data_IF_588104083878
#
_entry.id   IF_588104083878
#
_cell.length_a   1.000
_cell.length_b   1.000
_cell.length_c   1.000
_cell.angle_alpha   90.00
_cell.angle_beta   90.00
_cell.angle_gamma   90.00
#
_symmetry.space_group_name_H-M   'P 1'
#
loop_
_entity.id
_entity.type
_entity.pdbx_description
1 polymer ?
#
# COMPACT_ATOMS: atom_id res chain seq x y z
N UNK A 1 1.44 9.20 -7.38
CA UNK A 1 1.81 7.79 -6.89
C UNK A 1 2.52 7.63 -5.47
N UNK A 2 2.00 6.81 -4.95
CA UNK A 2 3.56 6.38 -3.32
C UNK A 2 3.15 4.70 -3.14
N UNK A 3 4.20 4.47 -3.43
CA UNK A 3 4.76 3.18 -2.69
C UNK A 3 4.51 2.84 -1.03
N UNK A 4 3.72 2.06 -1.19
CA UNK A 4 3.21 1.87 0.49
C UNK A 4 3.54 0.50 0.82
N UNK A 5 4.09 0.32 2.19
CA UNK A 5 3.68 -1.14 2.43
C UNK A 5 3.36 -1.22 3.92
N UNK A 6 2.00 -2.73 3.79
CA UNK A 6 1.26 -2.98 4.64
C UNK A 6 1.75 -4.09 5.42
N UNK A 7 1.05 -4.60 6.56
CA UNK A 7 1.13 -5.80 7.53
C UNK A 7 0.17 -6.59 6.47
N UNK A 8 0.71 -7.84 6.30
CA UNK A 8 -0.53 -8.74 5.73
C UNK A 8 -0.50 -9.70 6.62
N UNK A 9 -1.67 -9.97 7.32
CA UNK A 9 -2.49 -11.08 8.00
C UNK A 9 -2.66 -12.06 6.61
N UNK A 10 -1.29 -13.05 6.77
CA UNK A 10 -1.41 -13.81 6.18
C UNK A 10 -2.49 -15.12 6.55
N UNK A 11 -2.81 -15.27 7.83
CA UNK A 11 -3.57 -15.98 8.08
C UNK A 11 -5.10 -16.45 8.10
N UNK A 12 -5.51 -14.74 7.81
CA UNK A 12 -6.70 -14.58 7.68
C UNK A 12 -6.81 -14.84 6.40
N UNK A 13 -6.01 -14.49 5.37
CA UNK A 13 -6.25 -14.40 4.10
C UNK A 13 -6.04 -15.83 3.39
N UNK A 14 -5.23 -16.71 4.04
CA UNK A 14 -4.60 -18.35 3.81
C UNK A 14 -6.09 -19.12 4.05
N UNK A 15 -6.56 -18.61 5.06
CA UNK A 15 -7.48 -19.66 5.86
C UNK A 15 -9.03 -19.29 6.29
N UNK A 16 -9.26 -17.45 5.60
CA UNK A 16 -11.01 -17.47 5.44
C UNK A 16 -11.29 -16.82 4.18
N UNK A 17 -10.39 -15.49 3.95
CA UNK A 17 -10.16 -15.03 2.36
C UNK A 17 -10.47 -16.28 1.20
N UNK A 18 -9.38 -16.77 0.78
CA UNK A 18 -9.01 -17.70 -0.37
C UNK A 18 -9.76 -18.39 -0.38
N UNK A 19 -10.56 -19.29 0.82
CA UNK A 19 -11.29 -20.82 0.87
C UNK A 19 -12.62 -19.91 0.71
N UNK A 20 -13.29 -18.65 0.92
CA UNK A 20 -13.93 -18.52 0.49
C UNK A 20 -14.48 -18.15 -0.87
N UNK A 21 -13.16 -17.23 -1.36
CA UNK A 21 -13.47 -17.48 -2.79
C UNK A 21 -13.28 -18.57 -3.73
N UNK A 22 -12.57 -19.64 -2.91
CA UNK A 22 -12.41 -20.85 -3.66
C UNK A 22 -14.14 -21.53 -4.01
N UNK A 23 -14.95 -21.50 -2.72
CA UNK A 23 -16.29 -22.27 -2.85
C UNK A 23 -16.93 -21.09 -3.56
N UNK A 24 -16.77 -20.44 -3.69
CA UNK A 24 -17.51 -19.05 -4.95
C UNK A 24 -17.48 -19.42 -6.35
N UNK A 25 -15.60 -19.65 -6.55
CA UNK A 25 -15.70 -19.86 -8.17
C UNK A 25 -15.91 -21.15 -8.35
N UNK A 26 -15.70 -22.08 -7.36
CA UNK A 26 -15.91 -23.71 -7.67
C UNK A 26 -17.62 -24.27 -7.38
N UNK A 27 -18.05 -24.25 -6.27
CA UNK A 27 -19.53 -24.44 -5.90
C UNK A 27 -20.60 -23.43 -5.87
N UNK A 28 -20.43 -22.12 -6.67
CA UNK A 28 -20.83 -21.23 -6.65
C UNK A 28 -21.86 -20.92 -5.44
N UNK A 29 -21.19 -20.75 -4.04
CA UNK A 29 -21.57 -20.60 -3.40
C UNK A 29 -21.01 -19.46 -2.94
N UNK A 30 -21.78 -18.22 -2.25
CA UNK A 30 -21.14 -16.91 -2.60
C UNK A 30 -21.21 -16.68 -0.70
N UNK A 31 -22.35 -17.59 -0.03
CA UNK A 31 -23.04 -17.19 1.05
C UNK A 31 -21.45 -16.66 2.11
N UNK A 32 -20.74 -17.18 1.77
CA UNK A 32 -19.00 -16.55 3.19
C UNK A 32 -18.66 -15.52 2.33
N UNK A 33 -18.49 -15.17 1.10
CA UNK A 33 -17.73 -14.06 0.59
C UNK A 33 -18.85 -12.82 0.51
N UNK A 34 -19.98 -13.37 0.51
CA UNK A 34 -20.90 -12.24 0.51
C UNK A 34 -20.94 -11.54 2.46
N UNK A 35 -21.23 -12.01 3.06
CA UNK A 35 -20.79 -12.17 4.25
C UNK A 35 -19.58 -10.90 4.94
N UNK A 36 -18.13 -11.57 4.09
CA UNK A 36 -16.99 -10.36 3.86
C UNK A 36 -17.38 -9.07 3.48
N UNK A 37 -18.30 -9.33 2.21
CA UNK A 37 -18.05 -7.92 1.72
C UNK A 37 -19.05 -7.54 2.42
N UNK A 38 -20.46 -7.69 2.52
CA UNK A 38 -21.07 -6.74 3.27
C UNK A 38 -20.71 -5.90 4.57
N UNK A 39 -19.21 -6.34 5.28
CA UNK A 39 -18.85 -5.54 6.02
C UNK A 39 -17.68 -4.44 5.75
N UNK A 40 -17.48 -4.48 4.22
CA UNK A 40 -16.31 -3.53 4.16
C UNK A 40 -16.76 -2.27 3.76
N UNK A 41 -16.00 -1.35 3.51
CA UNK A 41 -16.25 0.53 3.32
C UNK A 41 -17.00 0.25 1.89
N UNK A 42 -16.34 -0.64 0.74
CA UNK A 42 -17.14 -0.61 -0.45
C UNK A 42 -18.51 -0.82 -0.72
N UNK A 43 -18.73 -2.09 0.12
CA UNK A 43 -20.34 -2.40 0.47
C UNK A 43 -21.65 -1.32 0.91
N UNK A 44 -20.60 -0.72 1.95
CA UNK A 44 -21.63 0.45 2.65
C UNK A 44 -21.52 1.37 1.58
N UNK A 45 -20.67 2.06 1.25
CA UNK A 45 -20.55 3.15 0.24
C UNK A 45 -21.73 2.77 -0.73
N UNK A 46 -21.74 1.41 -1.57
CA UNK A 46 -22.89 1.27 -2.14
C UNK A 46 -24.40 1.25 -1.84
N UNK A 47 -24.59 0.93 -0.96
CA UNK A 47 -25.63 0.84 -0.14
C UNK A 47 -26.47 2.07 -0.17
N UNK A 48 -25.49 3.45 -0.31
CA UNK A 48 -27.08 4.83 -0.37
C UNK A 48 -27.44 5.14 -2.26
N UNK A 49 -26.60 3.98 -2.95
CA UNK A 49 -26.68 4.34 -4.51
C UNK A 49 -28.41 3.80 -4.62
N UNK A 50 -29.46 4.60 -5.30
CA UNK A 50 -30.72 4.68 -5.76
C UNK A 50 -30.96 3.35 -6.23
N UNK A 51 -32.14 2.74 -6.03
CA UNK A 51 -32.40 1.06 -6.61
C UNK A 51 -31.70 0.97 -8.31
N UNK A 52 -32.31 2.04 -9.10
CA UNK A 52 -32.45 2.28 -10.31
C UNK A 52 -30.69 1.26 -10.80
N UNK A 53 -29.71 1.60 -10.24
CA UNK A 53 -28.13 1.54 -10.92
C UNK A 53 -27.79 0.28 -9.62
N UNK A 54 -28.92 -0.61 -8.60
CA UNK A 54 -28.61 -1.29 -7.82
C UNK A 54 -27.30 -2.58 -8.84
N UNK A 55 -28.00 -2.54 -9.97
CA UNK A 55 -27.39 -3.35 -11.26
C UNK A 55 -25.89 -3.49 -11.00
N UNK A 56 -25.52 -2.10 -11.53
CA UNK A 56 -23.96 -1.88 -11.49
C UNK A 56 -22.97 -1.67 -10.60
N UNK A 57 -23.71 -2.10 -9.17
CA UNK A 57 -23.23 -2.40 -7.81
C UNK A 57 -22.00 -3.52 -8.03
N UNK A 58 -20.80 -3.11 -6.98
CA UNK A 58 -19.70 -4.13 -7.77
C UNK A 58 -19.98 -5.32 -7.60
N UNK A 59 -20.75 -5.96 -6.10
CA UNK A 59 -21.01 -7.05 -5.94
C UNK A 59 -22.08 -7.73 -7.15
N UNK A 60 -22.98 -7.00 -7.57
CA UNK A 60 -24.23 -7.52 -8.24
C UNK A 60 -23.37 -7.68 -9.81
N UNK A 61 -22.48 -7.30 -10.23
CA UNK A 61 -21.48 -7.58 -11.17
C UNK A 61 -20.42 -9.02 -11.13
N UNK A 62 -20.06 -8.70 -9.99
CA UNK A 62 -19.05 -9.96 -9.44
C UNK A 62 -19.87 -11.17 -9.59
N UNK A 63 -21.26 -11.32 -8.75
CA UNK A 63 -21.99 -12.33 -9.17
C UNK A 63 -22.34 -12.89 -10.58
N UNK A 64 -23.01 -11.57 -11.23
CA UNK A 64 -23.35 -12.04 -12.52
C UNK A 64 -21.87 -12.58 -12.66
N UNK A 65 -20.20 -12.28 -12.96
CA UNK A 65 -19.45 -12.74 -13.60
C UNK A 65 -19.64 -13.90 -13.48
N UNK A 66 -19.42 -14.43 -12.24
CA UNK A 66 -19.20 -15.65 -11.49
C UNK A 66 -19.77 -16.85 -12.06
N UNK A 67 -21.68 -16.25 -12.35
CA UNK A 67 -22.31 -17.29 -12.72
C UNK A 67 -21.95 -17.51 -14.66
N UNK A 68 -21.30 -16.52 -15.09
CA UNK A 68 -20.54 -17.02 -16.33
C UNK A 68 -19.54 -17.37 -16.63
N UNK A 69 -18.75 -18.14 -15.73
CA UNK A 69 -17.23 -18.86 -15.26
C UNK A 69 -17.57 -19.70 -16.17
N UNK A 70 -16.45 -20.31 -16.96
CA UNK A 70 -16.56 -22.06 -17.11
C UNK A 70 -16.59 -22.86 -16.17
N UNK A 71 -16.73 -24.27 -16.64
CA UNK A 71 -17.46 -24.85 -15.34
C UNK A 71 -16.38 -26.15 -15.80
N UNK A 72 -15.68 -26.12 -16.62
CA UNK A 72 -15.00 -27.30 -17.30
C UNK A 72 -14.35 -28.19 -16.23
N UNK A 73 -13.75 -28.92 -16.05
CA UNK A 73 -12.55 -29.66 -14.96
C UNK A 73 -11.17 -29.12 -15.09
N UNK A 74 -11.12 -28.25 -16.47
CA UNK A 74 -9.75 -27.28 -16.38
C UNK A 74 -10.14 -26.30 -15.64
N UNK A 75 -11.10 -25.56 -15.95
CA UNK A 75 -11.12 -24.60 -15.49
C UNK A 75 -11.65 -24.61 -13.78
N UNK A 76 -11.75 -25.58 -13.45
CA UNK A 76 -12.41 -25.70 -12.09
C UNK A 76 -10.54 -26.35 -11.18
N UNK A 77 -9.81 -26.55 -11.93
CA UNK A 77 -8.29 -26.45 -11.51
C UNK A 77 -7.72 -25.37 -11.23
N UNK A 78 -7.60 -24.60 -12.28
CA UNK A 78 -7.20 -23.05 -12.91
C UNK A 78 -7.61 -22.28 -11.32
N UNK A 79 -9.07 -22.17 -10.92
CA UNK A 79 -9.63 -21.82 -9.88
C UNK A 79 -9.45 -22.19 -8.41
N UNK A 80 -9.19 -23.25 -8.01
CA UNK A 80 -8.33 -24.04 -6.99
C UNK A 80 -6.76 -23.39 -7.44
N UNK A 81 -6.29 -23.58 -7.91
CA UNK A 81 -4.78 -22.80 -7.96
C UNK A 81 -4.67 -21.44 -7.86
N UNK A 82 -5.46 -20.57 -8.15
CA UNK A 82 -5.99 -19.30 -8.02
C UNK A 82 -6.17 -19.11 -6.55
N UNK A 83 -7.17 -19.77 -5.65
CA UNK A 83 -7.99 -19.19 -4.15
C UNK A 83 -6.67 -20.20 -3.64
N UNK A 84 -5.88 -20.80 -3.56
CA UNK A 84 -5.08 -21.69 -2.42
C UNK A 84 -3.55 -20.82 -2.71
N UNK A 85 -3.32 -20.46 -1.44
CA UNK A 85 -2.40 -19.14 -1.24
C UNK A 85 -1.06 -19.51 -1.48
N UNK A 86 -0.85 -20.78 -0.60
CA UNK A 86 0.68 -21.39 -1.18
C UNK A 86 1.01 -21.83 -2.20
N UNK A 87 0.17 -22.54 -2.88
CA UNK A 87 0.14 -23.19 -4.29
C UNK A 87 0.23 -21.94 -5.14
N UNK A 88 -0.28 -20.65 -5.21
CA UNK A 88 -0.54 -19.75 -6.07
C UNK A 88 0.90 -18.71 -5.57
N UNK A 89 1.76 -18.79 -5.08
CA UNK A 89 2.63 -18.58 -4.52
C UNK A 89 3.43 -18.85 -5.17
N UNK A 90 3.88 -20.03 -5.26
CA UNK A 90 4.83 -20.82 -5.80
C UNK A 90 4.91 -21.00 -7.30
N UNK A 91 3.68 -20.88 -7.77
CA UNK A 91 3.31 -20.42 -9.21
C UNK A 91 3.78 -19.04 -9.64
N UNK A 92 3.19 -18.05 -8.64
CA UNK A 92 3.99 -16.69 -9.19
C UNK A 92 5.11 -16.59 -9.07
N UNK A 93 6.05 -17.24 -8.35
CA UNK A 93 7.48 -16.83 -8.44
C UNK A 93 8.24 -17.39 -9.59
N UNK A 94 7.72 -18.26 -10.44
CA UNK A 94 8.16 -18.94 -11.36
C UNK A 94 7.53 -18.12 -12.59
N UNK A 95 6.98 -16.71 -12.38
CA UNK A 95 6.65 -15.72 -13.57
C UNK A 95 7.38 -16.05 -14.75
N UNK A 96 8.66 -16.01 -15.00
CA UNK A 96 9.53 -15.45 -15.82
C UNK A 96 9.50 -16.53 -16.30
N UNK A 97 9.05 -17.81 -16.21
CA UNK A 97 9.43 -19.26 -17.05
C UNK A 97 8.01 -19.79 -17.22
N UNK A 98 6.62 -19.45 -16.59
CA UNK A 98 5.15 -19.90 -16.43
C UNK A 98 4.63 -18.46 -16.44
N UNK A 99 3.46 -18.38 -17.22
CA UNK A 99 2.17 -17.33 -16.60
C UNK A 99 1.14 -17.73 -15.53
N UNK A 100 1.37 -16.83 -14.81
CA UNK A 100 0.76 -17.61 -13.59
C UNK A 100 -0.83 -17.22 -13.57
N UNK A 101 -1.58 -18.56 -13.60
CA UNK A 101 -2.94 -18.74 -13.86
C UNK A 101 -3.78 -17.50 -13.07
N UNK A 102 -4.65 -17.00 -14.23
CA UNK A 102 -4.92 -15.50 -14.25
C UNK A 102 -7.11 -15.72 -14.89
N UNK A 103 -7.33 -15.26 -13.66
CA UNK A 103 -9.06 -15.19 -14.54
C UNK A 103 -9.26 -14.63 -16.11
N UNK A 104 -10.54 -14.82 -16.43
CA UNK A 104 -10.97 -14.17 -17.73
C UNK A 104 -10.97 -12.85 -17.71
N UNK A 105 -10.61 -12.24 -19.03
CA UNK A 105 -11.02 -10.84 -19.22
C UNK A 105 -12.43 -10.12 -18.93
N UNK A 106 -12.41 -9.13 -17.94
CA UNK A 106 -13.33 -8.67 -17.26
C UNK A 106 -13.72 -8.72 -16.03
N UNK A 107 -12.96 -9.44 -15.13
CA UNK A 107 -12.78 -10.03 -13.90
C UNK A 107 -12.99 -8.51 -12.75
N UNK A 108 -12.81 -7.36 -13.25
CA UNK A 108 -12.51 -6.03 -12.45
C UNK A 108 -13.18 -5.78 -11.27
N UNK A 109 -14.99 -6.31 -11.19
CA UNK A 109 -15.90 -6.32 -10.25
C UNK A 109 -15.51 -7.20 -9.02
N UNK A 110 -14.79 -8.96 -9.83
CA UNK A 110 -14.44 -9.58 -8.74
C UNK A 110 -13.36 -9.35 -8.18
N UNK A 111 -12.36 -8.85 -8.65
CA UNK A 111 -11.34 -8.01 -8.26
C UNK A 111 -11.47 -6.79 -7.02
N UNK A 112 -12.30 -5.95 -7.22
CA UNK A 112 -13.10 -4.98 -6.43
C UNK A 112 -13.33 -5.23 -5.17
N UNK A 113 -14.48 -6.41 -5.31
CA UNK A 113 -14.59 -7.41 -4.31
C UNK A 113 -13.50 -7.86 -3.48
N UNK A 114 -13.02 -8.61 -3.83
CA UNK A 114 -11.48 -9.07 -3.51
C UNK A 114 -10.52 -8.40 -2.75
N UNK A 115 -10.41 -6.89 -3.13
CA UNK A 115 -9.38 -6.24 -3.11
C UNK A 115 -9.86 -5.53 -1.41
N UNK A 116 -11.39 -5.01 -1.85
CA UNK A 116 -11.63 -4.91 -0.08
C UNK A 116 -12.23 -5.28 0.52
N UNK A 117 -11.72 -6.61 0.29
CA UNK A 117 -12.12 -7.74 1.31
C UNK A 117 -10.38 -8.03 2.13
N UNK A 118 -9.59 -7.87 1.11
CA UNK A 118 -8.15 -8.01 1.44
C UNK A 118 -7.75 -6.81 2.57
N UNK A 119 -8.34 -5.64 1.71
CA UNK A 119 -8.00 -4.40 2.53
C UNK A 119 -8.72 -4.21 3.83
N UNK A 120 -10.14 -4.76 4.19
CA UNK A 120 -10.64 -4.64 5.55
C UNK A 120 -10.29 -5.82 6.31
N UNK A 121 -9.37 -6.88 5.75
CA UNK A 121 -9.65 -8.38 6.83
C UNK A 121 -8.06 -8.13 7.09
N UNK A 122 -7.36 -8.21 5.72
CA UNK A 122 -6.02 -9.10 5.83
C UNK A 122 -5.16 -7.57 6.06
N UNK A 123 -5.30 -6.60 5.80
CA UNK A 123 -4.13 -5.40 6.23
C UNK A 123 -4.11 -4.96 7.56
N UNK A 124 -2.47 -5.35 8.23
CA UNK A 124 -2.53 -5.12 9.58
C UNK A 124 -1.53 -3.76 9.90
N UNK A 125 -2.08 -2.60 10.67
CA UNK A 125 -1.59 -1.61 10.76
C UNK A 125 -0.20 -1.76 11.25
N UNK A 126 0.84 -1.37 10.98
CA UNK A 126 1.75 -1.07 11.57
C UNK A 126 2.68 0.08 11.13
N UNK A 127 1.95 0.82 12.91
CA UNK A 127 2.52 2.29 13.13
C UNK A 127 4.14 2.34 13.51
N UNK A 128 4.78 2.83 13.19
CA UNK A 128 6.54 2.98 13.44
C UNK A 128 6.29 3.57 14.59
N UNK A 129 6.83 3.54 16.15
CA UNK A 129 6.80 4.55 17.00
C UNK A 129 7.69 5.42 16.41
N UNK A 130 6.62 6.55 16.69
CA UNK A 130 6.97 8.14 16.14
C UNK A 130 8.03 9.08 16.75
N UNK A 131 9.88 8.88 16.51
CA UNK A 131 10.17 9.52 17.21
C UNK A 131 10.13 11.17 17.86
N UNK A 132 9.28 11.31 18.68
CA UNK A 132 8.90 12.17 19.49
C UNK A 132 9.98 12.08 21.30
N UNK A 133 10.86 12.76 20.79
CA UNK A 133 11.77 13.34 22.11
C UNK A 133 11.20 13.45 23.14
N UNK A 134 11.34 12.85 24.66
CA UNK A 134 11.79 12.76 25.91
C UNK A 134 10.06 12.43 26.42
N UNK A 135 10.85 11.50 27.14
CA UNK A 135 10.84 10.97 28.77
C UNK A 135 9.36 10.44 29.16
N UNK A 136 9.78 8.79 29.56
CA UNK A 136 8.87 8.40 30.39
C UNK A 136 7.96 7.57 30.45
N UNK A 137 8.37 6.15 30.43
CA UNK A 137 6.97 4.70 30.92
C UNK A 137 5.90 4.97 31.42
N UNK A 138 5.06 4.41 30.61
CA UNK A 138 4.00 3.58 30.82
C UNK A 138 3.28 3.27 29.48
N UNK A 139 2.68 1.64 29.24
CA UNK A 139 2.02 1.46 28.54
C UNK A 139 0.39 2.22 29.20
N UNK A 140 0.06 2.71 27.97
CA UNK A 140 -1.64 2.83 27.78
C UNK A 140 -1.45 3.07 26.03
N UNK A 141 -2.62 2.38 25.38
CA UNK A 141 -3.33 2.60 24.62
C UNK A 141 -3.88 4.23 24.63
N UNK A 142 -3.85 5.18 24.29
CA UNK A 142 -4.05 6.72 24.16
C UNK A 142 -4.59 6.90 22.90
N UNK A 143 -6.13 7.41 23.21
CA UNK A 143 -6.72 7.64 22.39
C UNK A 143 -6.40 9.14 21.85
N UNK A 144 -6.47 9.22 20.63
CA UNK A 144 -6.94 10.51 20.53
C UNK A 144 -6.50 12.20 21.24
N UNK A 145 -5.53 12.67 20.42
CA UNK A 145 -5.42 14.31 20.54
C UNK A 145 -5.23 14.82 19.27
N UNK A 146 -6.18 15.52 18.61
CA UNK A 146 -6.51 16.32 17.47
C UNK A 146 -5.54 17.67 17.46
N UNK A 147 -4.87 17.46 15.95
CA UNK A 147 -4.05 18.94 15.50
C UNK A 147 -3.66 18.66 14.54
N UNK A 148 -4.25 17.94 13.60
CA UNK A 148 -3.09 17.97 12.34
C UNK A 148 -3.82 18.71 11.00
N UNK A 149 -3.22 20.15 11.80
CA UNK A 149 -2.60 21.29 10.33
C UNK A 149 -1.84 20.88 9.50
N UNK A 150 -2.21 20.35 8.39
CA UNK A 150 -1.23 20.26 7.27
C UNK A 150 -0.45 21.47 7.20
N UNK A 151 0.71 21.88 8.33
CA UNK A 151 1.26 22.74 7.93
C UNK A 151 2.36 22.72 6.78
N UNK A 152 1.79 23.19 5.24
CA UNK A 152 2.46 22.95 4.64
C UNK A 152 3.30 24.35 4.38
N UNK A 153 4.56 24.07 4.31
CA UNK A 153 5.57 24.96 4.41
C UNK A 153 5.73 26.09 3.68
N UNK A 154 5.58 27.21 4.20
CA UNK A 154 5.43 28.52 3.40
C UNK A 154 6.17 28.68 2.42
N UNK A 155 7.61 28.19 2.37
CA UNK A 155 7.86 28.07 1.27
C UNK A 155 7.81 27.21 -0.02
N UNK A 156 6.86 26.15 0.55
CA UNK A 156 6.41 25.19 -0.72
C UNK A 156 4.96 25.92 -0.93
N UNK A 157 4.28 26.59 -0.21
CA UNK A 157 2.92 27.76 -0.97
C UNK A 157 3.72 28.56 -1.51
N UNK A 158 4.56 28.98 -1.40
CA UNK A 158 5.34 30.19 -2.77
C UNK A 158 5.80 29.33 -3.81
N UNK A 159 6.37 28.09 -3.55
CA UNK A 159 7.21 27.58 -4.59
C UNK A 159 5.81 26.86 -5.47
N UNK A 160 5.15 26.53 -4.85
CA UNK A 160 3.70 25.64 -5.76
C UNK A 160 3.06 27.02 -6.41
N UNK A 161 2.67 28.42 -5.70
CA UNK A 161 2.45 29.15 -6.62
C UNK A 161 2.91 30.18 -7.49
N UNK A 162 4.12 29.62 -7.21
CA UNK A 162 5.10 30.41 -8.40
C UNK A 162 5.08 29.58 -9.73
N UNK A 163 5.23 28.19 -9.51
CA UNK A 163 4.93 27.05 -10.60
C UNK A 163 3.51 27.60 -11.30
N UNK A 164 2.72 27.59 -10.41
CA UNK A 164 1.44 28.10 -11.03
C UNK A 164 1.44 29.18 -11.86
N UNK A 165 2.40 29.91 -12.37
CA UNK A 165 2.25 31.23 -12.32
C UNK A 165 1.68 32.49 -12.10
N UNK A 166 1.11 32.10 -10.44
CA UNK A 166 0.37 33.35 -9.94
C UNK A 166 1.36 33.85 -9.01
N UNK A 167 2.06 34.58 -9.43
CA UNK A 167 3.72 35.41 -9.25
C UNK A 167 3.27 37.04 -8.03
N UNK A 168 2.40 37.50 -8.16
CA UNK A 168 1.59 38.32 -7.28
C UNK A 168 1.34 37.70 -6.17
N UNK A 169 0.30 36.94 -6.18
CA UNK A 169 0.08 35.76 -4.97
C UNK A 169 0.80 35.45 -4.22
N UNK A 170 1.83 35.11 -4.53
CA UNK A 170 3.07 34.34 -3.79
C UNK A 170 3.64 35.76 -3.15
N UNK A 171 3.47 36.01 -3.42
CA UNK A 171 4.60 37.74 -3.27
C UNK A 171 3.13 38.39 -2.05
N UNK A 172 2.10 38.11 -2.17
CA UNK A 172 1.48 39.31 -0.94
C UNK A 172 1.02 38.06 0.64
N UNK A 173 1.42 36.48 0.00
CA UNK A 173 1.77 35.68 0.96
C UNK A 173 2.96 35.81 1.62
N UNK A 174 4.14 36.38 0.63
CA UNK A 174 5.38 36.63 1.37
C UNK A 174 5.68 38.06 2.72
N UNK A 175 4.39 38.89 2.54
CA UNK A 175 4.94 39.76 3.40
C UNK A 175 3.80 39.99 4.57
N UNK A 176 2.67 39.06 4.89
CA UNK A 176 2.02 39.15 6.00
C UNK A 176 3.22 38.40 7.23
N UNK A 177 2.93 39.63 8.20
CA UNK A 177 4.00 39.42 9.69
C UNK A 177 2.82 38.83 10.94
N UNK A 178 3.31 37.73 11.51
CA UNK A 178 2.63 37.22 12.10
C UNK A 178 1.57 37.95 13.49
N UNK A 179 0.49 38.78 13.41
CA UNK A 179 -0.18 38.82 14.16
C UNK A 179 -0.51 37.84 15.51
N UNK A 180 0.12 37.69 16.24
CA UNK A 180 -0.34 36.76 17.71
C UNK A 180 -1.47 37.48 17.82
N UNK A 181 -2.34 37.08 18.37
CA UNK A 181 -3.69 37.24 18.87
C UNK A 181 -4.13 36.17 19.75
N UNK A 182 -4.26 36.55 21.04
CA UNK A 182 -4.89 35.77 22.43
C UNK A 182 -5.68 34.90 22.50
N UNK A 183 -5.59 33.99 22.80
CA UNK A 183 -6.33 33.29 23.48
C UNK A 183 -7.37 33.95 24.89
N UNK A 184 -8.50 33.98 24.71
CA UNK A 184 -9.65 33.77 25.82
C UNK A 184 -11.03 33.67 25.39
N UNK A 185 -11.48 32.72 25.68
CA UNK A 185 -13.05 32.32 26.19
C UNK A 185 -14.13 32.34 25.11
N UNK A 186 -15.07 31.69 24.54
CA UNK A 186 -15.90 30.95 25.18
C UNK A 186 -16.49 29.78 24.92
N UNK A 187 -17.11 29.02 26.02
CA UNK A 187 -17.58 27.80 25.64
C UNK A 187 -19.38 27.33 24.85
N UNK A 188 -19.07 25.95 24.90
CA UNK A 188 -20.36 25.55 24.19
C UNK A 188 -21.17 25.55 23.18
N UNK A 189 -21.32 24.47 22.02
CA UNK A 189 -22.65 23.76 22.01
C UNK A 189 -21.98 22.53 20.95
N UNK A 190 -22.90 21.52 21.45
CA UNK A 190 -23.03 20.44 20.38
C UNK A 190 -23.04 20.64 18.62
N UNK A 191 -22.00 19.82 17.97
CA UNK A 191 -22.85 19.04 16.96
C UNK A 191 -21.56 18.85 15.84
N UNK A 192 -21.77 17.08 15.79
CA UNK A 192 -21.24 16.08 14.73
C UNK A 192 -19.66 16.01 14.84
N UNK A 193 -19.26 15.15 15.27
CA UNK A 193 -18.60 14.49 15.31
C UNK A 193 -18.19 13.90 14.09
N UNK A 194 -17.80 14.41 13.15
CA UNK A 194 -17.41 13.73 11.77
C UNK A 194 -16.20 12.84 11.67
N UNK A 195 -16.68 11.66 12.02
CA UNK A 195 -15.79 10.07 12.05
C UNK A 195 -15.32 9.87 10.68
N UNK A 196 -14.47 11.26 9.64
CA UNK A 196 -13.53 10.95 8.91
C UNK A 196 -12.91 9.87 9.30
N UNK A 197 -13.00 8.62 8.98
CA UNK A 197 -12.03 7.07 8.88
C UNK A 197 -11.07 7.68 8.49
N UNK A 198 -9.81 7.72 9.70
CA UNK A 198 -8.13 7.61 8.77
C UNK A 198 -8.05 7.04 7.71
N UNK A 199 -7.14 7.25 6.63
CA UNK A 199 -6.62 6.86 5.82
C UNK A 199 -5.97 4.95 6.57
N UNK A 200 -5.92 4.18 5.83
CA UNK A 200 -5.24 2.54 6.24
C UNK A 200 -3.72 3.30 5.86
N UNK A 201 -3.37 3.79 6.86
CA UNK A 201 -1.74 4.46 6.36
C UNK A 201 -0.71 3.79 6.38
N UNK A 202 -0.40 3.10 5.11
CA UNK A 202 0.79 1.98 5.03
C UNK A 202 2.20 2.58 4.93
N UNK A 203 3.25 1.97 5.76
CA UNK A 203 4.52 2.90 5.60
C UNK A 203 5.28 2.71 3.92
N UNK A 204 5.14 4.09 3.79
CA UNK A 204 5.78 5.13 2.74
C UNK A 204 7.74 4.54 2.54
N UNK A 205 7.45 3.67 1.44
CA UNK A 205 8.99 3.62 0.65
C UNK A 205 9.41 4.80 -0.80
N UNK A 206 8.52 4.91 -0.74
CA UNK A 206 9.16 5.79 -2.16
C UNK A 206 7.61 6.22 -3.55
N UNK A 207 8.05 6.64 -4.50
CA UNK A 207 6.94 7.68 -4.88
C UNK A 207 6.42 6.64 -6.10
N UNK A 208 7.32 5.54 -6.83
CA UNK A 208 7.10 5.06 -7.80
C UNK A 208 8.00 3.57 -7.91
N UNK A 209 7.69 2.02 -8.17
CA UNK A 209 8.20 1.58 -8.27
C UNK A 209 9.31 1.58 -8.79
N UNK A 210 9.75 1.98 -10.21
CA UNK A 210 10.67 2.08 -11.24
C UNK A 210 11.63 2.93 -10.32
N UNK A 211 11.74 4.31 -9.54
CA UNK A 211 12.31 4.97 -9.26
C UNK A 211 12.60 4.37 -7.33
N UNK A 212 12.23 3.38 -6.79
CA UNK A 212 12.74 2.60 -5.67
C UNK A 212 14.34 2.83 -5.41
N UNK A 213 15.26 3.79 -5.44
CA UNK A 213 16.32 3.44 -4.57
C UNK A 213 16.67 2.14 -3.54
N UNK A 214 16.01 1.73 -3.26
CA UNK A 214 16.15 0.31 -2.49
C UNK A 214 17.05 -0.84 -2.91
N UNK A 215 16.41 -0.92 -3.74
CA UNK A 215 16.99 -2.18 -4.69
C UNK A 215 18.79 -2.43 -4.50
N UNK A 216 19.65 -1.31 -5.41
CA UNK A 216 21.12 -1.36 -5.09
C UNK A 216 21.68 -1.38 -4.14
N UNK A 217 21.01 -0.26 -2.89
CA UNK A 217 21.31 -0.46 -1.82
C UNK A 217 21.10 -1.85 -1.05
N UNK A 218 20.18 -2.26 -1.12
CA UNK A 218 19.87 -3.86 -0.86
C UNK A 218 21.02 -4.45 -1.38
N UNK A 219 21.19 -4.54 -2.46
CA UNK A 219 22.31 -5.21 -3.25
C UNK A 219 23.99 -5.53 -2.87
N UNK A 220 23.83 -3.95 -2.12
CA UNK A 220 25.29 -4.14 -1.55
C UNK A 220 25.56 -4.65 -0.22
N UNK A 221 24.75 -5.22 0.17
CA UNK A 221 24.32 -5.61 2.03
C UNK A 221 24.28 -7.08 1.91
N UNK A 222 23.04 -7.60 0.83
CA UNK A 222 22.44 -9.12 0.71
C UNK A 222 21.75 -9.28 -0.48
N UNK A 223 22.54 -9.73 -1.31
CA UNK A 223 21.71 -10.42 -2.42
C UNK A 223 20.72 -11.10 -2.36
N UNK A 224 20.34 -12.30 -0.96
CA UNK A 224 19.20 -12.33 -0.75
C UNK A 224 18.28 -11.03 -0.30
N UNK A 225 18.49 -10.16 0.44
CA UNK A 225 17.68 -8.71 0.78
C UNK A 225 17.01 -8.70 -0.82
N UNK A 226 17.74 -8.38 -1.52
CA UNK A 226 17.67 -7.44 -3.14
C UNK A 226 16.51 -8.69 -3.53
N UNK A 227 16.56 -10.07 -3.48
CA UNK A 227 16.05 -11.02 -4.46
C UNK A 227 14.87 -11.13 -3.75
N UNK A 228 14.54 -10.88 -2.60
CA UNK A 228 13.34 -11.24 -1.98
C UNK A 228 12.83 -9.52 -1.71
N UNK A 229 13.24 -8.85 -1.87
CA UNK A 229 12.58 -7.35 -2.08
C UNK A 229 11.83 -6.78 -3.67
N UNK A 230 12.48 -7.73 -4.44
CA UNK A 230 11.76 -7.87 -6.19
C UNK A 230 10.37 -8.32 -5.77
N UNK A 231 10.73 -9.24 -5.00
CA UNK A 231 8.88 -10.21 -4.95
C UNK A 231 8.06 -8.63 -4.54
N UNK A 232 8.06 -8.45 -3.40
CA UNK A 232 7.76 -7.29 -2.75
C UNK A 232 7.08 -6.19 -3.81
N UNK A 233 8.36 -5.30 -4.57
CA UNK A 233 8.09 -4.09 -5.06
C UNK A 233 8.01 -4.13 -6.35
N UNK A 234 8.77 -5.30 -6.92
CA UNK A 234 9.39 -5.01 -8.48
C UNK A 234 8.38 -6.18 -9.33
N UNK A 235 6.99 -6.38 -9.35
CA UNK A 235 6.33 -6.82 -9.74
C UNK A 235 6.60 -8.11 -10.42
N UNK A 236 8.16 -8.50 -9.26
CA UNK A 236 8.03 -10.15 -9.64
C UNK A 236 7.08 -11.16 -8.97
N UNK A 237 6.32 -10.87 -8.17
CA UNK A 237 5.18 -11.81 -8.01
C UNK A 237 3.71 -11.15 -7.74
N UNK A 238 2.96 -11.35 -8.34
CA UNK A 238 1.36 -11.06 -8.80
C UNK A 238 0.37 -11.39 -7.43
N UNK A 239 -0.70 -10.85 -7.32
CA UNK A 239 -1.59 -11.69 -6.47
C UNK A 239 -2.50 -12.46 -7.56
N UNK A 240 -3.42 -13.15 -6.86
CA UNK A 240 -4.20 -14.01 -7.68
C UNK A 240 -4.93 -13.22 -8.63
N UNK A 241 -5.69 -12.35 -7.93
CA UNK A 241 -6.53 -11.34 -8.86
C UNK A 241 -6.23 -10.05 -9.54
N UNK A 242 -5.13 -10.07 -9.36
CA UNK A 242 -4.13 -8.77 -10.36
C UNK A 242 -4.17 -7.44 -9.61
N UNK A 243 -3.41 -6.92 -10.52
CA UNK A 243 -2.90 -5.41 -10.91
C UNK A 243 -3.44 -5.14 -12.44
N UNK A 244 -3.98 -4.27 -12.35
CA UNK A 244 -4.44 -3.13 -13.47
C UNK A 244 -4.19 -1.84 -13.37
N UNK A 245 -3.57 -1.20 -14.11
CA UNK A 245 -3.45 0.60 -13.57
C UNK A 245 -5.02 1.45 -13.70
N UNK A 246 -5.31 1.74 -12.49
CA UNK A 246 -5.94 2.94 -12.26
C UNK A 246 -7.99 2.84 -12.02
N UNK A 247 -7.84 1.44 -10.98
CA UNK A 247 -8.75 1.22 -10.26
C UNK A 247 -8.52 1.47 -8.98
N UNK A 248 -9.41 1.84 -8.06
CA UNK A 248 -9.33 2.25 -6.51
C UNK A 248 -8.65 0.93 -5.60
N UNK A 249 -8.89 -0.40 -5.99
CA UNK A 249 -8.30 -1.41 -5.53
C UNK A 249 -7.35 -2.20 -5.86
N UNK A 250 -6.87 -2.41 -7.49
CA UNK A 250 -5.84 -2.85 -7.89
C UNK A 250 -4.29 -2.11 -7.63
N UNK A 251 -3.74 -1.16 -6.48
CA UNK A 251 -2.79 -0.91 -6.61
C UNK A 251 -2.06 -1.68 -5.84
N UNK A 252 -1.99 -3.08 -5.72
CA UNK A 252 -1.20 -3.90 -5.51
C UNK A 252 0.15 -4.54 -6.05
N UNK A 253 0.93 -4.46 -6.08
CA UNK A 253 2.12 -4.72 -7.16
C UNK A 253 3.35 -5.95 -6.31
N UNK A 254 2.85 -6.49 -5.02
CA UNK A 254 3.88 -7.46 -4.58
C UNK A 254 3.24 -7.92 -3.15
N UNK A 255 3.84 -9.22 -2.65
CA UNK A 255 3.65 -9.52 -1.10
C UNK A 255 5.07 -10.15 -0.35
N UNK A 256 4.64 -10.65 0.30
CA UNK A 256 5.78 -11.35 0.77
C UNK A 256 5.05 -12.17 2.21
N UNK A 257 4.93 -13.66 2.23
CA UNK A 257 5.02 -14.40 2.82
C UNK A 257 5.57 -13.99 4.66
N UNK A 258 4.70 -14.59 5.66
CA UNK A 258 5.32 -14.51 6.65
C UNK A 258 7.02 -14.70 7.27
N UNK A 259 7.11 -16.10 6.39
CA UNK A 259 8.48 -17.12 6.22
C UNK A 259 9.56 -16.13 5.55
N UNK A 260 8.60 -15.19 4.54
CA UNK A 260 9.57 -14.41 4.22
C UNK A 260 9.80 -13.16 4.38
N UNK A 261 9.16 -12.92 5.15
CA UNK A 261 9.15 -11.51 5.87
C UNK A 261 10.08 -11.28 7.42
N UNK A 262 9.92 -12.56 7.52
CA UNK A 262 11.46 -13.03 8.65
C UNK A 262 12.54 -13.16 8.07
N UNK A 263 12.98 -13.93 7.03
CA UNK A 263 13.92 -14.28 6.36
C UNK A 263 14.75 -12.60 5.34
N UNK A 264 13.93 -12.06 5.56
CA UNK A 264 14.05 -10.34 4.87
C UNK A 264 14.86 -9.63 6.31
N UNK A 265 14.55 -10.02 7.17
CA UNK A 265 14.42 -9.13 8.50
C UNK A 265 15.82 -9.86 9.15
N UNK A 266 15.61 -10.98 8.97
CA UNK A 266 17.38 -11.80 9.35
C UNK A 266 18.08 -11.24 8.41
N UNK A 267 18.22 -10.31 7.22
CA UNK A 267 19.32 -10.45 5.90
C UNK A 267 19.75 -8.98 6.47
N UNK A 268 18.64 -8.01 6.69
CA UNK A 268 18.96 -6.97 6.88
C UNK A 268 19.45 -6.05 8.23
N UNK A 269 18.78 -7.51 9.22
CA UNK A 269 19.49 -6.74 11.05
C UNK A 269 20.23 -6.15 11.41
N UNK A 270 21.59 -6.16 10.90
CA UNK A 270 22.69 -5.29 10.90
C UNK A 270 23.13 -4.33 10.15
N UNK A 271 21.74 -3.95 9.37
CA UNK A 271 21.92 -2.39 7.99
C UNK A 271 21.17 -1.18 8.75
N UNK A 272 22.18 -0.46 8.37
CA UNK A 272 21.82 0.96 9.00
C UNK A 272 21.31 1.73 8.21
N UNK A 273 20.59 2.12 8.01
CA UNK A 273 20.09 3.71 7.00
C UNK A 273 20.71 4.42 6.76
N UNK A 274 20.88 4.87 5.28
CA UNK A 274 21.39 5.98 4.81
C UNK A 274 20.91 7.54 5.76
N UNK A 275 21.73 8.23 6.19
CA UNK A 275 21.44 9.36 6.20
C UNK A 275 20.46 10.00 5.70
N UNK A 276 19.25 10.53 6.33
CA UNK A 276 18.27 11.22 5.02
C UNK A 276 18.87 12.55 4.40
N UNK A 277 19.73 13.30 4.71
CA UNK A 277 19.94 14.73 3.79
C UNK A 277 21.04 14.31 3.25
N UNK A 278 22.15 13.61 3.40
CA UNK A 278 22.44 12.35 2.59
C UNK A 278 21.94 12.56 1.65
N UNK A 279 21.22 11.10 1.43
CA UNK A 279 20.36 10.72 0.54
C UNK A 279 19.27 11.87 -0.24
N UNK A 280 18.87 12.65 0.12
CA UNK A 280 18.52 13.78 -0.44
C UNK A 280 18.89 14.68 -1.45
N UNK A 281 20.26 14.94 -0.80
CA UNK A 281 21.13 15.36 -1.48
C UNK A 281 21.67 14.53 -2.83
N UNK A 282 22.10 13.38 -2.87
CA UNK A 282 22.51 12.68 -3.68
C UNK A 282 21.47 12.67 -4.34
N UNK A 283 20.23 12.35 -4.22
CA UNK A 283 18.81 12.34 -5.27
C UNK A 283 19.23 13.31 -6.25
N UNK A 284 18.88 14.66 -5.72
CA UNK A 284 19.15 15.94 -6.53
C UNK A 284 20.77 16.25 -7.14
N UNK A 285 21.67 15.93 -6.91
CA UNK A 285 23.01 15.40 -7.37
C UNK A 285 22.99 14.60 -8.63
N UNK A 286 22.07 13.16 -8.67
CA UNK A 286 21.62 12.14 -9.47
C UNK A 286 20.78 13.06 -10.57
N UNK A 287 19.79 13.55 -10.13
CA UNK A 287 18.54 14.32 -11.15
C UNK A 287 19.66 15.33 -11.94
N UNK A 288 20.44 15.91 -11.56
CA UNK A 288 21.40 17.13 -12.09
C UNK A 288 22.38 16.53 -13.07
N UNK A 289 22.85 15.56 -12.68
CA UNK A 289 23.31 14.77 -13.70
C UNK A 289 22.81 14.15 -14.88
N UNK A 290 21.65 13.43 -14.60
CA UNK A 290 21.01 13.16 -16.11
C UNK A 290 20.37 14.50 -16.68
N UNK A 291 19.93 15.27 -16.40
CA UNK A 291 19.54 16.16 -16.76
C UNK A 291 20.66 17.01 -17.76
N UNK A 292 22.39 16.59 -17.38
CA UNK A 292 22.99 17.91 -17.96
C UNK A 292 23.59 16.73 -19.29
N UNK A 293 22.84 15.35 -19.53
CA UNK A 293 23.85 14.53 -20.20
C UNK A 293 24.80 13.98 -19.99
N UNK A 294 25.86 14.04 -19.38
CA UNK A 294 27.18 13.62 -19.36
C UNK A 294 27.76 11.95 -19.77
N UNK A 295 28.14 11.51 -20.13
CA UNK A 295 29.05 10.68 -20.96
C UNK A 295 29.25 9.15 -18.80
N UNK A 296 29.39 9.84 -17.87
CA UNK A 296 29.38 8.95 -17.02
C UNK A 296 27.59 9.35 -15.62
N UNK A 297 27.07 9.38 -16.18
CA UNK A 297 25.27 8.97 -15.67
C UNK A 297 25.31 7.64 -15.20
N UNK A 298 25.52 7.83 -13.77
CA UNK A 298 25.08 6.83 -12.81
C UNK A 298 23.86 6.35 -12.68
N UNK A 299 23.82 4.58 -12.59
CA UNK A 299 22.49 3.83 -12.65
C UNK A 299 21.18 4.35 -11.45
N UNK A 300 20.38 4.51 -11.25
CA UNK A 300 19.42 4.58 -10.02
C UNK A 300 19.95 3.71 -8.75
N UNK A 301 20.29 2.32 -8.74
CA UNK A 301 20.57 1.47 -8.15
C UNK A 301 22.03 1.97 -7.18
N UNK A 302 22.40 2.85 -7.76
CA UNK A 302 23.33 3.47 -7.48
C UNK A 302 22.81 4.94 -6.37
N UNK A 303 21.80 5.10 -6.09
CA UNK A 303 21.36 6.61 -5.12
C UNK A 303 21.18 5.87 -3.58
N UNK A 304 21.57 6.72 -3.59
CA UNK A 304 21.15 6.20 -1.87
C UNK A 304 19.75 6.81 -1.30
N UNK A 305 19.14 5.71 -0.67
CA UNK A 305 17.49 5.32 -0.39
C UNK A 305 17.29 6.36 0.54
N UNK A 306 15.93 7.43 0.47
CA UNK A 306 15.74 8.41 1.32
C UNK A 306 14.71 7.57 2.27
N UNK A 307 14.13 6.26 1.84
CA UNK A 307 13.27 5.62 2.60
C UNK A 307 13.25 4.67 3.51
N UNK A 308 15.09 4.34 3.52
CA UNK A 308 15.85 2.79 3.94
C UNK A 308 15.01 2.62 5.59
N UNK A 309 15.02 3.89 6.27
CA UNK A 309 14.37 3.27 7.52
C UNK A 309 13.46 2.83 7.66
N UNK A 310 12.49 3.51 6.87
CA UNK A 310 10.63 3.76 7.38
C UNK A 310 11.07 1.53 7.09
N UNK A 311 11.66 1.47 5.77
CA UNK A 311 11.55 0.19 5.26
C UNK A 311 12.68 -0.88 6.24
N UNK A 312 13.22 -0.79 6.38
CA UNK A 312 13.63 -1.30 8.18
C UNK A 312 13.15 -1.52 9.39
N UNK A 313 12.40 -0.14 9.78
CA UNK A 313 11.63 -0.31 10.59
C UNK A 313 10.23 -1.60 10.25
N UNK A 314 9.83 -1.09 8.88
CA UNK A 314 8.38 -2.43 8.84
C UNK A 314 8.74 -3.45 8.31
N UNK A 315 9.69 -3.77 8.17
CA UNK A 315 10.24 -5.61 8.08
C UNK A 315 10.42 -5.96 9.29
N UNK A 316 11.15 -5.30 10.28
CA UNK A 316 10.97 -5.32 11.77
C UNK A 316 10.02 -5.68 12.67
N UNK A 317 9.31 -5.07 12.06
CA UNK A 317 7.90 -5.06 12.66
C UNK A 317 7.06 -6.44 12.32
N UNK A 318 7.03 -6.39 10.89
CA UNK A 318 6.05 -7.81 10.16
C UNK A 318 6.53 -8.43 10.56
N UNK A 319 7.91 -9.15 10.79
CA UNK A 319 9.01 -10.31 11.49
C UNK A 319 8.52 -10.64 12.92
N UNK A 320 8.33 -9.24 13.67
CA UNK A 320 7.85 -9.57 15.23
C UNK A 320 6.74 -9.87 14.84
N UNK A 321 5.77 -9.74 14.40
CA UNK A 321 4.26 -9.77 14.63
C UNK A 321 3.76 -11.16 13.95
N UNK A 322 4.75 -11.97 13.06
CA UNK A 322 4.51 -13.05 12.56
C UNK A 322 3.66 -12.98 11.32
N UNK A 323 3.73 -11.16 10.52
CA UNK A 323 2.87 -10.44 9.61
C UNK A 323 4.05 -11.00 8.39
N UNK A 324 2.86 -11.17 7.12
CA UNK A 324 3.73 -11.06 6.00
C UNK A 324 3.95 -9.29 5.47
N UNK A 325 4.16 -9.15 4.37
CA UNK A 325 4.30 -7.47 3.98
C UNK A 325 3.82 -7.53 2.70
N UNK A 326 2.56 -6.68 2.32
CA UNK A 326 1.80 -6.14 1.10
C UNK A 326 2.23 -4.98 0.76
N UNK A 327 2.64 -4.94 -0.62
CA UNK A 327 2.89 -3.38 -1.31
C UNK A 327 1.91 -2.81 -2.16
N UNK A 328 1.74 -1.49 -2.28
CA UNK A 328 0.50 -0.69 -2.56
C UNK A 328 1.27 0.31 -3.40
N UNK A 329 0.68 1.03 -4.38
CA UNK A 329 0.78 2.06 -5.15
C UNK A 329 0.01 3.53 -5.37
#
# INVERSE_FOLDING_TARGET
MLVRIHGFDWETYNKQVMPSFSRWLIERDDSQVAQLYEQTRCARDEEFLPPSIHALRTWSRAQAFVQQLPQGAHAAREYRLLCTAETFTEFSDRYIHHHPPQLYHNADALRAVWGAIVEEYCQAWLIPPCEHSGTGSDGYIVQTSSGGEQRMNRGEMVSLLRSAGLDELAGEISTQVPLRISLEEELDDDEESDETPLPLQGVEIGHQPETLHLRGWLGTHSIRALAIFELLACSRRSMPFGYHAGEPYESYIGYLTPDEAWQLAQCIKHITAPDIEKAQADVLSYRRQHMTGGDTARMIDEVLPAYADAFLKVVRMASQYGLGLLCSI
#
